data_IF_465174428084
#
_entry.id   IF_465174428084
#
_cell.length_a   1.000
_cell.length_b   1.000
_cell.length_c   1.000
_cell.angle_alpha   90.00
_cell.angle_beta   90.00
_cell.angle_gamma   90.00
#
_symmetry.space_group_name_H-M   'P 1'
#
loop_
_entity.id
_entity.type
_entity.pdbx_description
1 polymer ?
#
# COMPACT_ATOMS: atom_id res chain seq x y z
N UNK A 1 9.51 31.32 21.01
CA UNK A 1 8.27 30.38 20.44
C UNK A 1 7.19 30.79 19.18
N UNK A 2 7.23 31.53 18.60
CA UNK A 2 6.56 31.74 17.40
C UNK A 2 7.11 30.73 16.54
N UNK A 3 8.34 30.43 16.04
CA UNK A 3 9.24 29.30 15.39
C UNK A 3 8.64 28.31 15.52
N UNK A 4 9.27 28.19 17.01
CA UNK A 4 8.69 26.38 17.11
C UNK A 4 7.45 26.35 16.63
N UNK A 5 6.34 27.25 17.09
CA UNK A 5 5.05 26.41 16.42
C UNK A 5 4.83 26.51 14.70
N UNK A 6 5.44 27.25 13.88
CA UNK A 6 5.68 26.98 12.69
C UNK A 6 6.24 25.53 12.85
N UNK A 7 7.31 25.18 13.15
CA UNK A 7 8.27 24.34 12.86
C UNK A 7 6.93 22.85 13.25
N UNK A 8 6.59 22.60 14.09
CA UNK A 8 5.48 22.29 14.58
C UNK A 8 4.38 21.90 13.83
N UNK A 9 3.93 22.75 13.28
CA UNK A 9 3.08 23.10 11.91
C UNK A 9 3.24 22.12 11.15
N UNK A 10 4.87 22.39 10.32
CA UNK A 10 5.12 21.69 9.50
C UNK A 10 4.66 20.31 9.55
N UNK A 11 5.51 19.53 10.05
CA UNK A 11 5.58 18.10 11.11
C UNK A 11 4.10 17.96 11.09
N UNK A 12 3.11 18.32 11.95
CA UNK A 12 1.57 18.03 11.66
C UNK A 12 1.45 17.65 10.57
N UNK A 13 1.52 18.72 9.70
CA UNK A 13 1.07 18.83 7.83
C UNK A 13 1.31 17.43 7.49
N UNK A 14 3.21 17.01 7.52
CA UNK A 14 3.43 16.50 6.88
C UNK A 14 2.90 14.66 7.61
N UNK A 15 2.58 14.76 9.11
CA UNK A 15 1.79 13.30 9.56
C UNK A 15 0.41 13.24 8.89
N UNK A 16 -0.15 14.26 8.98
CA UNK A 16 -1.86 14.23 8.81
C UNK A 16 -1.83 13.82 7.22
N UNK A 17 -1.44 13.97 6.71
CA UNK A 17 -1.25 14.15 5.09
C UNK A 17 -0.45 12.88 4.07
N UNK A 18 0.11 11.44 5.61
CA UNK A 18 0.63 10.77 5.35
C UNK A 18 0.03 9.76 5.75
N UNK A 19 -1.24 9.90 6.41
CA UNK A 19 -1.91 8.45 6.95
C UNK A 19 -2.97 7.70 5.20
N UNK A 20 -2.21 6.69 5.10
CA UNK A 20 -3.35 5.97 4.31
C UNK A 20 -4.40 5.65 4.98
N UNK A 21 -5.75 5.94 4.40
CA UNK A 21 -7.26 6.04 4.72
C UNK A 21 -7.28 4.15 4.29
N UNK A 22 -7.13 3.71 5.74
CA UNK A 22 -7.16 2.04 6.13
C UNK A 22 -8.84 2.07 6.17
N UNK A 23 -9.47 1.33 4.71
CA UNK A 23 -10.65 0.83 4.52
C UNK A 23 -10.86 -0.15 6.01
N UNK A 24 -11.92 0.30 6.59
CA UNK A 24 -12.77 -0.80 7.28
C UNK A 24 -12.80 -2.27 6.72
N UNK A 25 -12.20 -2.87 6.92
CA UNK A 25 -12.46 -4.04 7.06
C UNK A 25 -13.68 -5.22 7.33
N UNK A 26 -14.78 -5.47 6.26
CA UNK A 26 -15.49 -6.67 6.27
C UNK A 26 -14.77 -7.76 6.32
N UNK A 27 -15.56 -8.31 7.61
CA UNK A 27 -15.01 -9.85 8.00
C UNK A 27 -16.18 -10.48 7.20
N UNK A 28 -15.22 -11.33 6.05
CA UNK A 28 -15.47 -12.51 5.73
C UNK A 28 -16.07 -13.60 6.67
N UNK A 29 -17.61 -13.84 6.79
CA UNK A 29 -17.63 -14.54 7.49
C UNK A 29 -18.24 -15.82 7.28
N UNK A 30 -17.28 -17.18 6.83
CA UNK A 30 -17.26 -18.30 6.84
C UNK A 30 -18.96 -19.07 7.16
N UNK A 31 -19.75 -18.87 6.22
CA UNK A 31 -20.35 -19.95 7.01
C UNK A 31 -20.68 -21.81 6.70
N UNK A 32 -20.14 -22.17 7.99
CA UNK A 32 -20.15 -23.73 7.56
C UNK A 32 -21.35 -24.53 7.18
N UNK A 33 -20.68 -25.17 5.93
CA UNK A 33 -21.81 -26.17 5.60
C UNK A 33 -22.01 -27.48 6.39
N UNK A 34 -23.10 -27.58 6.19
CA UNK A 34 -23.69 -28.80 7.41
C UNK A 34 -24.32 -30.09 6.12
N UNK A 35 -23.41 -31.18 6.42
CA UNK A 35 -23.30 -32.19 5.58
C UNK A 35 -24.47 -32.80 6.04
N UNK A 36 -25.38 -32.97 5.02
CA UNK A 36 -26.98 -34.22 5.16
C UNK A 36 -26.03 -34.89 4.90
N UNK A 37 -26.22 -36.51 5.25
CA UNK A 37 -26.16 -37.88 4.50
C UNK A 37 -27.16 -38.08 3.77
N UNK A 38 -26.97 -38.79 2.61
CA UNK A 38 -27.84 -39.80 2.27
C UNK A 38 -28.77 -39.93 1.36
N UNK A 39 -28.13 -39.86 -0.59
CA UNK A 39 -28.73 -40.88 -0.63
C UNK A 39 -27.50 -40.61 -2.11
N UNK A 40 -27.33 -42.03 -2.99
CA UNK A 40 -26.38 -42.16 -3.66
C UNK A 40 -27.09 -41.07 -5.12
N UNK A 41 -25.94 -40.67 -5.38
CA UNK A 41 -26.78 -39.78 -6.76
C UNK A 41 -25.45 -40.38 -8.04
N UNK A 42 -26.19 -40.73 -9.12
CA UNK A 42 -26.06 -40.83 -10.28
C UNK A 42 -25.23 -39.91 -10.71
N UNK A 43 -23.72 -40.29 -11.19
CA UNK A 43 -23.07 -39.38 -11.25
C UNK A 43 -23.31 -37.92 -12.66
N UNK A 44 -23.66 -37.32 -11.76
CA UNK A 44 -24.01 -35.84 -12.55
C UNK A 44 -22.38 -35.44 -13.20
N UNK A 45 -22.97 -35.38 -14.49
CA UNK A 45 -21.78 -35.32 -15.64
C UNK A 45 -20.52 -33.96 -15.09
N UNK A 46 -19.50 -34.24 -15.16
CA UNK A 46 -18.53 -33.80 -14.34
C UNK A 46 -18.75 -31.99 -15.09
N UNK A 47 -19.01 -31.05 -14.29
CA UNK A 47 -19.15 -29.22 -15.35
C UNK A 47 -17.99 -29.27 -15.94
N UNK A 48 -17.77 -28.82 -17.15
CA UNK A 48 -17.16 -28.95 -18.01
C UNK A 48 -16.35 -27.09 -17.60
N UNK A 49 -15.25 -27.50 -16.89
CA UNK A 49 -14.55 -26.19 -16.98
C UNK A 49 -13.38 -25.87 -17.61
N UNK A 50 -13.63 -25.06 -18.31
CA UNK A 50 -12.35 -24.71 -19.42
C UNK A 50 -11.91 -22.88 -19.39
N UNK A 51 -10.57 -23.10 -19.56
CA UNK A 51 -9.94 -21.89 -19.45
C UNK A 51 -9.59 -21.48 -21.35
N UNK A 52 -10.39 -20.70 -21.79
CA UNK A 52 -9.56 -20.57 -23.46
C UNK A 52 -8.95 -19.14 -23.54
N UNK A 53 -8.25 -19.51 -24.19
CA UNK A 53 -7.22 -18.09 -24.93
C UNK A 53 -7.52 -18.09 -26.28
N UNK A 54 -7.87 -16.52 -26.51
CA UNK A 54 -8.36 -16.29 -27.37
C UNK A 54 -7.54 -14.61 -27.84
N UNK A 55 -6.45 -14.95 -28.81
CA UNK A 55 -5.81 -13.77 -29.04
C UNK A 55 -5.02 -14.09 -27.33
N UNK A 56 -4.34 -12.45 -27.05
CA UNK A 56 -3.66 -12.17 -25.82
C UNK A 56 -4.62 -11.71 -24.43
N UNK A 57 -6.46 -12.26 -24.54
CA UNK A 57 -7.05 -12.60 -23.34
C UNK A 57 -7.77 -14.04 -22.97
N UNK A 58 -7.60 -14.14 -21.96
CA UNK A 58 -7.93 -15.42 -21.50
C UNK A 58 -9.66 -15.57 -21.08
N UNK A 59 -9.86 -16.09 -21.14
CA UNK A 59 -11.48 -16.54 -20.63
C UNK A 59 -12.03 -17.83 -19.54
N UNK A 60 -13.25 -17.64 -18.86
CA UNK A 60 -13.07 -18.84 -18.33
C UNK A 60 -14.83 -19.48 -18.65
N UNK A 61 -14.75 -20.47 -19.23
CA UNK A 61 -16.39 -20.92 -19.51
C UNK A 61 -16.70 -22.34 -18.35
N UNK A 62 -17.69 -22.50 -17.54
CA UNK A 62 -18.68 -23.20 -16.85
C UNK A 62 -20.13 -23.78 -17.78
N UNK A 63 -20.15 -25.09 -18.10
CA UNK A 63 -21.24 -25.77 -18.36
C UNK A 63 -21.51 -24.61 -19.92
N UNK A 64 -20.54 -24.04 -20.74
CA UNK A 64 -20.76 -23.66 -22.05
C UNK A 64 -20.87 -22.16 -21.49
N UNK A 65 -20.77 -21.47 -20.44
CA UNK A 65 -21.41 -20.19 -19.90
C UNK A 65 -20.46 -19.34 -19.75
N UNK A 66 -20.04 -18.61 -20.43
CA UNK A 66 -18.79 -16.77 -20.31
C UNK A 66 -19.01 -16.74 -18.95
N UNK A 67 -17.48 -17.20 -18.18
CA UNK A 67 -18.00 -16.09 -16.77
C UNK A 67 -17.92 -15.04 -16.72
N UNK A 68 -18.23 -13.81 -15.97
CA UNK A 68 -17.89 -12.68 -16.14
C UNK A 68 -17.91 -12.15 -14.18
N UNK A 69 -17.44 -10.90 -14.16
CA UNK A 69 -17.44 -10.78 -12.84
C UNK A 69 -17.28 -11.14 -11.72
N UNK A 70 -16.36 -12.79 -11.68
CA UNK A 70 -16.35 -13.37 -10.54
C UNK A 70 -14.79 -14.22 -10.75
N UNK A 71 -14.37 -14.17 -9.24
CA UNK A 71 -13.45 -14.90 -9.06
C UNK A 71 -13.51 -16.90 -9.45
N UNK A 72 -12.00 -17.44 -10.13
CA UNK A 72 -12.17 -18.71 -10.60
C UNK A 72 -10.87 -19.42 -10.09
N UNK A 73 -10.83 -20.54 -9.77
CA UNK A 73 -9.44 -21.18 -9.37
C UNK A 73 -9.51 -22.08 -11.03
N UNK A 74 -8.46 -21.84 -10.96
CA UNK A 74 -8.19 -23.06 -12.41
C UNK A 74 -6.45 -23.58 -12.54
N UNK A 75 -5.99 -24.96 -12.30
CA UNK A 75 -4.96 -25.52 -12.15
C UNK A 75 -4.13 -24.48 -11.36
N UNK A 76 -4.48 -24.56 -10.44
CA UNK A 76 -3.56 -23.87 -9.08
C UNK A 76 -4.14 -22.49 -9.34
N UNK A 77 -4.18 -21.88 -9.97
CA UNK A 77 -4.14 -20.49 -10.22
C UNK A 77 -5.36 -19.88 -10.30
N UNK A 78 -5.46 -18.50 -9.04
CA UNK A 78 -6.88 -17.84 -9.20
C UNK A 78 -7.01 -16.59 -10.06
N UNK A 79 -8.47 -16.62 -10.51
CA UNK A 79 -8.30 -15.83 -11.42
C UNK A 79 -9.40 -14.49 -11.14
N UNK A 80 -10.03 -13.55 -12.12
CA UNK A 80 -10.78 -12.26 -11.61
C UNK A 80 -11.11 -12.44 -13.33
N UNK A 81 -12.39 -12.84 -13.33
CA UNK A 81 -12.88 -12.02 -14.53
C UNK A 81 -13.67 -10.82 -14.81
N UNK A 82 -12.87 -10.33 -15.14
CA UNK A 82 -14.26 -8.82 -15.79
C UNK A 82 -15.36 -8.83 -16.25
N UNK A 83 -16.28 -7.62 -15.87
CA UNK A 83 -17.33 -7.38 -16.93
C UNK A 83 -17.43 -7.87 -18.31
N UNK A 84 -16.36 -7.52 -19.13
CA UNK A 84 -16.61 -8.56 -20.39
C UNK A 84 -15.99 -10.30 -20.56
N UNK A 85 -15.57 -10.95 -19.53
CA UNK A 85 -15.37 -12.21 -19.76
C UNK A 85 -13.79 -12.46 -19.59
N UNK A 86 -12.84 -11.24 -19.91
CA UNK A 86 -11.31 -11.92 -19.81
C UNK A 86 -11.17 -11.97 -18.34
N UNK A 87 -9.91 -12.35 -18.13
CA UNK A 87 -8.94 -12.50 -16.74
C UNK A 87 -8.48 -11.01 -17.50
N UNK A 88 -8.58 -10.63 -15.85
CA UNK A 88 -7.60 -9.12 -15.59
C UNK A 88 -6.39 -9.21 -15.58
N UNK A 89 -5.65 -8.53 -15.87
CA UNK A 89 -4.13 -8.26 -15.53
C UNK A 89 -3.87 -6.86 -14.90
N UNK A 90 -2.39 -6.90 -14.17
CA UNK A 90 -1.91 -6.02 -13.56
C UNK A 90 -2.78 -5.27 -12.12
N UNK A 91 -2.85 -4.15 -12.03
CA UNK A 91 -3.49 -3.87 -10.19
C UNK A 91 -4.80 -3.49 -10.78
N UNK A 92 -5.86 -4.37 -10.06
CA UNK A 92 -7.20 -4.20 -10.40
C UNK A 92 -7.49 -4.15 -8.99
N UNK A 93 -8.94 -2.76 -8.91
CA UNK A 93 -10.04 -2.65 -7.88
C UNK A 93 -11.00 -3.52 -7.80
N UNK A 94 -11.26 -4.50 -7.09
CA UNK A 94 -11.97 -5.17 -6.58
C UNK A 94 -12.81 -5.54 -5.29
N UNK A 95 -14.05 -4.96 -5.28
CA UNK A 95 -14.42 -4.74 -4.00
C UNK A 95 -13.26 -3.87 -3.31
N UNK A 96 -13.28 -2.13 -3.28
CA UNK A 96 -12.22 -1.62 -2.76
C UNK A 96 -11.13 -2.23 -2.39
N UNK A 97 -10.46 -2.84 -2.70
CA UNK A 97 -9.22 -3.94 -2.53
C UNK A 97 -8.50 -3.78 -3.79
N UNK A 98 -7.07 -3.64 -4.05
CA UNK A 98 -6.08 -3.62 -5.15
C UNK A 98 -5.39 -4.94 -5.50
N UNK A 99 -5.81 -5.70 -5.82
CA UNK A 99 -5.40 -7.16 -6.76
C UNK A 99 -4.53 -7.04 -7.63
N UNK A 100 -3.51 -7.67 -7.66
CA UNK A 100 -2.33 -7.74 -8.39
C UNK A 100 -2.15 -8.90 -9.38
N UNK A 101 -2.33 -8.80 -10.67
CA UNK A 101 -2.07 -10.37 -11.64
C UNK A 101 -0.91 -9.95 -12.61
N UNK A 102 -0.59 -11.65 -12.61
CA UNK A 102 0.27 -11.29 -13.85
C UNK A 102 0.26 -11.22 -15.05
N UNK A 103 0.65 -11.31 -16.08
CA UNK A 103 0.53 -11.06 -17.86
C UNK A 103 -0.37 -12.35 -17.66
N UNK A 104 -0.34 -13.24 -17.53
CA UNK A 104 -1.28 -14.21 -17.47
C UNK A 104 -2.77 -14.40 -16.65
N UNK A 105 -3.10 -13.11 -16.10
CA UNK A 105 -4.21 -12.79 -15.49
C UNK A 105 -4.57 -13.60 -13.90
N UNK A 106 -3.23 -14.18 -13.42
CA UNK A 106 -2.71 -15.23 -12.58
C UNK A 106 -2.59 -14.14 -11.44
N UNK A 107 -3.34 -14.44 -10.14
CA UNK A 107 -3.38 -13.59 -9.16
C UNK A 107 -1.83 -13.81 -8.30
N UNK A 108 -1.15 -12.64 -7.97
CA UNK A 108 0.06 -13.25 -7.15
C UNK A 108 -0.09 -13.26 -5.77
N UNK A 109 -0.47 -14.72 -5.40
CA UNK A 109 -0.96 -14.99 -4.41
C UNK A 109 0.34 -15.86 -3.56
N UNK A 110 0.41 -15.63 -2.26
CA UNK A 110 1.70 -15.98 -1.74
C UNK A 110 3.20 -15.42 -2.05
N UNK A 111 2.97 -14.16 -2.69
CA UNK A 111 4.21 -13.21 -2.87
C UNK A 111 4.02 -12.05 -1.55
N UNK A 112 3.66 -12.60 -0.44
CA UNK A 112 3.75 -11.35 0.32
C UNK A 112 5.09 -10.77 0.42
N UNK A 113 5.04 -9.15 1.06
CA UNK A 113 6.38 -8.60 0.85
C UNK A 113 7.14 -8.27 -0.17
N UNK A 114 6.59 -8.32 -1.41
CA UNK A 114 7.85 -9.04 -2.11
C UNK A 114 7.27 -7.96 -3.58
N UNK A 115 8.08 -7.08 -4.02
CA UNK A 115 7.59 -6.47 -5.59
C UNK A 115 7.49 -7.20 -6.31
N UNK A 116 6.92 -7.13 -7.56
CA UNK A 116 6.68 -7.89 -8.66
C UNK A 116 6.16 -6.65 -9.86
N UNK A 117 6.17 -7.81 -10.99
CA UNK A 117 6.35 -7.30 -12.07
C UNK A 117 5.16 -7.65 -12.85
N UNK A 118 4.39 -6.74 -13.18
CA UNK A 118 3.18 -7.16 -14.60
C UNK A 118 3.10 -6.08 -15.47
N UNK A 119 3.39 -6.23 -17.10
CA UNK A 119 3.69 -5.50 -17.99
C UNK A 119 4.77 -4.31 -18.03
N UNK A 120 4.50 -3.31 -17.99
CA UNK A 120 5.56 -2.19 -17.49
C UNK A 120 5.36 -1.79 -16.19
N UNK A 121 4.83 -2.14 -15.17
CA UNK A 121 4.36 -1.51 -14.39
C UNK A 121 5.19 -2.37 -12.98
N UNK A 122 5.46 -1.94 -12.00
CA UNK A 122 5.84 -2.91 -11.22
C UNK A 122 4.87 -3.13 -9.86
N UNK A 123 4.70 -3.31 -9.02
CA UNK A 123 3.38 -3.23 -7.65
C UNK A 123 4.36 -4.22 -6.68
N UNK A 124 4.15 -3.43 -5.27
CA UNK A 124 4.41 -4.41 -3.71
C UNK A 124 3.16 -4.79 -3.27
N UNK A 125 3.60 -6.24 -3.17
CA UNK A 125 2.08 -7.37 -3.05
C UNK A 125 2.41 -6.87 -1.07
N UNK A 126 1.03 -6.53 -0.36
CA UNK A 126 1.47 -6.20 0.98
C UNK A 126 0.86 -7.56 1.57
N UNK A 127 0.12 -8.49 1.07
CA UNK A 127 -0.57 -9.37 2.04
C UNK A 127 -0.61 -10.93 0.85
N UNK A 128 -0.20 -12.08 1.22
CA UNK A 128 -0.39 -13.58 0.88
C UNK A 128 -1.46 -13.31 -0.12
N UNK A 129 -2.74 -12.44 -0.03
CA UNK A 129 -3.70 -12.72 -0.55
C UNK A 129 -3.79 -11.92 -2.10
N UNK A 130 -2.26 -11.39 -2.77
CA UNK A 130 -1.69 -10.67 -3.96
C UNK A 130 -3.17 -9.05 -3.61
N UNK A 131 -3.02 -8.88 -2.44
CA UNK A 131 -3.15 -7.40 -2.33
C UNK A 131 -1.65 -6.28 -1.95
N UNK A 132 -2.17 -5.11 -3.27
CA UNK A 132 -1.16 -4.67 -3.40
C UNK A 132 -0.60 -3.28 -2.52
N UNK A 133 0.26 -2.73 -2.09
CA UNK A 133 0.16 -1.55 -1.27
C UNK A 133 -0.38 -0.18 -2.33
N UNK A 134 -0.21 0.41 -1.66
CA UNK A 134 -0.90 1.78 -2.16
C UNK A 134 -0.45 3.38 -1.03
N UNK A 135 -0.47 4.10 -1.74
CA UNK A 135 0.31 5.49 -0.84
C UNK A 135 1.46 5.32 -0.55
N UNK A 136 2.02 6.01 0.47
CA UNK A 136 4.02 5.89 1.10
C UNK A 136 3.62 4.36 2.16
N UNK A 137 4.94 3.63 1.54
CA UNK A 137 5.41 2.81 2.26
C UNK A 137 6.90 2.21 2.81
N UNK A 138 7.05 2.03 3.66
CA UNK A 138 8.36 1.73 3.78
C UNK A 138 8.57 0.19 3.65
N UNK A 139 9.83 -0.06 2.41
CA UNK A 139 10.16 -1.64 2.29
C UNK A 139 11.69 -1.69 2.38
N UNK A 140 11.93 -2.64 3.13
CA UNK A 140 13.94 -2.95 2.98
C UNK A 140 14.66 -1.83 3.28
N UNK A 141 13.89 -1.01 4.64
CA UNK A 141 14.09 0.51 4.21
C UNK A 141 14.75 0.99 3.26
N UNK A 142 13.87 1.15 2.29
CA UNK A 142 13.22 2.48 1.20
C UNK A 142 11.88 2.79 1.34
N UNK A 143 12.13 4.35 1.03
CA UNK A 143 10.70 4.34 0.82
C UNK A 143 9.91 4.52 -0.35
N UNK A 144 8.90 3.78 -0.53
CA UNK A 144 8.34 3.47 -2.10
C UNK A 144 6.59 4.56 -2.17
N UNK A 145 6.24 4.81 -3.38
CA UNK A 145 4.64 5.32 -3.37
C UNK A 145 3.88 4.37 -4.44
N UNK A 146 2.87 4.34 -4.15
CA UNK A 146 2.27 3.22 -4.71
C UNK A 146 0.94 4.40 -5.07
N UNK A 147 0.85 4.62 -6.62
CA UNK A 147 -0.47 5.30 -7.35
C UNK A 147 -2.19 3.90 -6.61
N UNK A 148 -3.16 4.93 -7.17
CA UNK A 148 -4.48 4.36 -6.52
C UNK A 148 -4.44 2.88 -7.36
N UNK A 149 -3.89 2.88 -8.07
CA UNK A 149 -3.83 1.45 -9.21
C UNK A 149 -2.78 0.43 -8.47
N UNK A 150 -2.65 0.54 -7.39
CA UNK A 150 -0.97 -0.18 -6.73
C UNK A 150 -0.10 0.14 -7.43
N UNK A 151 0.37 0.77 -8.90
CA UNK A 151 1.29 0.69 -9.48
C UNK A 151 2.31 1.77 -8.63
N UNK A 152 3.59 1.49 -8.73
CA UNK A 152 5.28 1.82 -7.88
C UNK A 152 5.00 3.49 -8.80
N UNK A 153 6.01 4.25 -8.14
CA UNK A 153 6.00 5.70 -9.13
C UNK A 153 7.46 5.22 -9.62
N UNK A 154 7.68 4.91 -10.70
CA UNK A 154 9.40 4.68 -11.43
C UNK A 154 9.25 5.96 -12.02
N UNK A 155 10.88 6.23 -12.26
CA UNK A 155 11.16 7.78 -12.90
C UNK A 155 10.11 9.06 -12.82
N UNK A 156 9.79 9.26 -11.55
CA UNK A 156 9.23 10.27 -11.36
C UNK A 156 8.67 11.05 -9.79
N UNK A 157 8.53 12.46 -9.77
CA UNK A 157 8.96 12.93 -8.62
C UNK A 157 7.28 12.94 -8.05
N UNK A 158 7.08 13.69 -6.53
CA UNK A 158 6.44 14.45 -6.01
C UNK A 158 6.47 14.92 -4.66
N UNK A 159 5.59 15.66 -4.73
CA UNK A 159 5.23 16.80 -3.46
C UNK A 159 6.54 17.88 -4.20
N UNK A 160 5.92 18.43 -5.04
CA UNK A 160 6.51 19.80 -6.29
C UNK A 160 8.07 19.23 -6.16
N UNK A 161 8.56 17.76 -6.67
CA UNK A 161 9.72 17.72 -6.77
C UNK A 161 10.45 16.88 -5.53
N UNK A 162 9.99 16.94 -3.96
CA UNK A 162 10.44 17.10 -3.10
C UNK A 162 11.51 15.45 -3.21
N UNK A 163 10.23 14.42 -3.52
CA UNK A 163 10.65 13.29 -3.80
C UNK A 163 10.81 12.72 -5.21
N UNK A 164 12.28 12.05 -5.60
CA UNK A 164 11.83 11.81 -6.68
C UNK A 164 12.27 9.72 -6.89
N UNK A 165 11.65 9.33 -7.45
CA UNK A 165 11.31 8.14 -7.10
C UNK A 165 12.11 7.27 -8.52
N UNK A 166 13.48 6.45 -8.19
CA UNK A 166 14.32 6.00 -8.79
C UNK A 166 13.26 4.77 -10.07
N UNK A 167 14.27 3.79 -10.95
CA UNK A 167 13.57 3.08 -11.60
C UNK A 167 13.52 1.64 -10.82
N UNK A 168 13.95 1.41 -9.99
CA UNK A 168 13.22 0.81 -9.05
C UNK A 168 11.59 0.71 -8.33
N UNK A 169 11.77 1.99 -8.09
CA UNK A 169 10.42 2.18 -7.34
C UNK A 169 10.51 3.05 -5.74
N UNK A 170 12.22 2.82 -5.58
CA UNK A 170 12.49 3.74 -4.59
C UNK A 170 12.77 5.18 -4.35
N UNK A 171 12.21 5.34 -3.54
CA UNK A 171 12.59 6.84 -3.36
C UNK A 171 14.04 7.50 -3.41
N UNK A 172 14.92 8.37 -3.69
CA UNK A 172 16.50 8.70 -3.51
C UNK A 172 16.14 9.25 -2.14
N UNK A 173 17.40 8.45 -1.21
CA UNK A 173 17.92 8.56 0.13
C UNK A 173 18.55 9.90 0.17
N UNK A 174 17.74 11.16 -0.07
CA UNK A 174 17.74 12.44 0.31
C UNK A 174 17.04 12.89 2.26
N UNK A 175 17.18 13.85 2.58
CA UNK A 175 16.68 14.70 3.37
C UNK A 175 14.81 14.58 3.37
N UNK A 176 14.41 14.24 2.59
CA UNK A 176 12.87 14.50 2.51
C UNK A 176 12.59 13.14 2.48
N UNK A 177 13.36 12.20 2.08
CA UNK A 177 12.66 10.35 1.60
C UNK A 177 12.89 10.43 3.49
N UNK A 178 14.08 10.48 3.80
CA UNK A 178 14.57 10.09 5.20
C UNK A 178 13.97 10.90 6.67
N UNK A 179 13.71 12.44 6.13
CA UNK A 179 12.07 12.37 7.10
C UNK A 179 10.80 12.06 6.76
N UNK A 180 10.58 11.54 5.89
CA UNK A 180 9.32 10.88 5.37
C UNK A 180 9.18 9.63 6.28
N UNK A 181 10.34 9.43 6.06
CA UNK A 181 10.53 7.67 6.32
C UNK A 181 10.85 7.53 8.05
N UNK A 182 11.71 8.80 8.29
CA UNK A 182 11.06 8.96 10.57
C UNK A 182 9.92 9.15 10.86
N UNK A 183 9.29 10.38 9.98
CA UNK A 183 7.97 10.58 10.82
C UNK A 183 7.07 9.44 10.16
N UNK A 184 6.82 8.73 9.38
CA UNK A 184 6.04 6.93 8.94
C UNK A 184 6.31 6.34 10.12
N UNK A 185 7.06 5.72 10.45
CA UNK A 185 7.71 5.18 11.73
C UNK A 185 7.78 5.74 12.57
N UNK A 186 7.79 6.53 13.05
CA UNK A 186 7.16 7.38 14.74
C UNK A 186 5.35 7.02 14.46
N UNK A 187 5.01 8.13 13.57
CA UNK A 187 3.33 7.59 13.67
C UNK A 187 3.13 6.02 13.55
N UNK A 188 3.37 5.64 13.04
CA UNK A 188 3.28 3.88 13.20
C UNK A 188 3.43 3.20 14.74
N UNK A 189 4.40 4.12 15.44
CA UNK A 189 4.64 3.19 16.79
C UNK A 189 3.57 4.52 17.60
N UNK A 190 3.10 5.25 17.32
CA UNK A 190 2.28 6.13 18.29
C UNK A 190 0.93 5.97 18.00
N UNK A 191 0.61 5.32 16.70
CA UNK A 191 -0.73 5.18 16.34
C UNK A 191 -1.58 4.28 15.96
N UNK A 192 -2.19 3.57 15.88
CA UNK A 192 -3.20 2.14 15.34
C UNK A 192 -4.52 2.68 14.17
N UNK A 193 -4.86 1.04 14.02
CA UNK A 193 -5.63 1.44 13.21
C UNK A 193 -7.58 1.94 13.89
N UNK A 194 -7.42 1.74 14.96
CA UNK A 194 -8.61 1.78 15.77
C UNK A 194 -8.93 3.00 16.17
N UNK A 195 -8.12 3.94 16.14
CA UNK A 195 -7.86 5.03 16.17
C UNK A 195 -8.69 6.07 15.44
N UNK A 196 -9.07 7.18 15.99
CA UNK A 196 -9.80 8.51 14.88
C UNK A 196 -9.11 9.17 14.89
N UNK A 197 -8.99 9.95 13.66
CA UNK A 197 -8.13 11.60 13.24
C UNK A 197 -7.72 12.05 13.97
N UNK A 198 -8.79 12.76 15.28
CA UNK A 198 -8.53 13.19 16.29
C UNK A 198 -7.51 12.95 17.48
N UNK A 199 -7.96 11.03 17.80
CA UNK A 199 -7.01 10.70 18.36
C UNK A 199 -5.68 9.92 17.61
N UNK A 200 -5.06 9.96 16.24
CA UNK A 200 -3.57 10.28 16.20
C UNK A 200 -3.18 11.66 16.00
N UNK A 201 -4.43 12.55 15.86
CA UNK A 201 -3.45 13.99 15.94
C UNK A 201 -3.55 14.26 17.44
N UNK A 202 -3.60 13.77 18.43
CA UNK A 202 -3.56 14.43 19.54
C UNK A 202 -2.24 13.21 20.26
N UNK A 203 -2.05 11.94 19.67
CA UNK A 203 -0.85 10.95 19.89
C UNK A 203 -0.10 12.16 19.05
N UNK A 204 0.17 12.21 18.09
CA UNK A 204 1.19 12.88 17.16
C UNK A 204 1.52 14.39 17.92
N UNK A 205 0.87 15.02 18.74
CA UNK A 205 1.61 16.39 19.28
C UNK A 205 1.70 16.23 20.24
N UNK A 206 1.00 14.93 21.40
CA UNK A 206 1.19 14.53 22.96
C UNK A 206 2.67 13.71 22.55
N UNK A 207 3.46 13.41 21.50
CA UNK A 207 4.69 13.17 21.15
C UNK A 207 5.80 13.94 20.85
N UNK A 208 5.43 14.82 20.43
CA UNK A 208 5.85 16.27 19.69
C UNK A 208 6.57 17.13 21.37
N UNK A 209 5.07 17.33 22.11
CA UNK A 209 5.32 18.23 23.27
C UNK A 209 6.00 17.28 24.54
N UNK A 210 5.71 15.97 25.05
CA UNK A 210 6.38 15.24 25.95
C UNK A 210 7.17 14.42 25.39
N UNK A 211 7.38 14.25 24.07
CA UNK A 211 8.60 12.90 23.65
C UNK A 211 10.04 13.08 23.86
N UNK A 212 10.97 14.23 25.09
CA UNK A 212 11.89 14.36 25.34
C UNK A 212 12.45 14.67 24.69
N UNK A 213 11.94 15.71 23.65
CA UNK A 213 12.95 17.00 22.97
C UNK A 213 13.56 18.28 23.25
N UNK A 214 14.61 18.34 23.37
CA UNK A 214 15.66 19.51 24.74
C UNK A 214 15.61 20.80 23.08
N UNK A 215 15.91 21.81 23.82
CA UNK A 215 16.30 22.95 22.41
C UNK A 215 18.09 22.71 22.95
N UNK A 216 18.53 22.90 22.02
CA UNK A 216 20.03 22.40 21.65
C UNK A 216 20.47 22.44 20.73
N UNK A 217 22.45 22.03 20.68
CA UNK A 217 22.60 21.83 19.41
C UNK A 217 23.00 22.84 18.40
N UNK A 218 24.18 22.87 17.59
CA UNK A 218 24.52 23.46 16.89
C UNK A 218 23.78 24.50 16.15
N UNK A 219 23.63 25.43 15.84
CA UNK A 219 22.51 26.55 15.05
C UNK A 219 22.90 26.01 13.81
N UNK A 220 21.56 25.84 13.56
CA UNK A 220 21.28 25.35 11.51
C UNK A 220 21.73 26.76 10.63
N UNK A 221 22.52 26.29 9.27
CA UNK A 221 22.61 27.51 8.70
C UNK A 221 21.33 27.38 8.03
N UNK A 222 20.63 28.37 8.18
CA UNK A 222 19.05 28.84 7.55
C UNK A 222 19.05 29.54 6.17
N UNK A 223 20.08 29.83 5.72
CA UNK A 223 20.23 30.27 4.05
C UNK A 223 20.87 29.35 3.45
N UNK A 224 21.21 27.85 4.05
CA UNK A 224 21.14 26.89 3.41
C UNK A 224 19.67 26.16 2.79
N UNK A 225 19.27 26.11 1.58
CA UNK A 225 18.22 25.65 0.93
C UNK A 225 17.85 24.00 1.95
N UNK A 226 16.72 23.79 2.17
CA UNK A 226 16.74 22.94 2.67
C UNK A 226 16.59 22.44 4.58
N UNK A 227 17.38 23.46 4.92
CA UNK A 227 17.61 23.51 6.00
C UNK A 227 16.91 23.20 7.72
N UNK A 228 15.70 23.28 7.08
CA UNK A 228 14.20 23.03 8.14
C UNK A 228 13.93 21.44 8.20
N UNK A 229 14.63 20.87 7.22
CA UNK A 229 14.11 19.30 6.88
C UNK A 229 15.63 18.58 7.61
N UNK A 230 16.62 18.87 7.36
CA UNK A 230 17.83 18.41 7.92
C UNK A 230 17.45 18.40 9.35
N UNK A 231 17.38 20.11 9.61
CA UNK A 231 17.08 20.30 11.45
C UNK A 231 16.20 19.28 12.03
N UNK A 232 15.01 18.90 11.16
CA UNK A 232 13.81 18.15 11.58
C UNK A 232 14.45 16.74 11.75
N UNK A 233 14.89 16.10 10.78
CA UNK A 233 15.78 15.34 11.12
C UNK A 233 16.87 14.86 11.97
N UNK A 234 17.55 15.98 12.20
CA UNK A 234 18.69 16.06 13.45
C UNK A 234 17.47 15.88 14.83
N UNK A 235 16.82 16.78 14.96
CA UNK A 235 16.02 16.78 16.20
C UNK A 235 15.59 14.94 16.31
N UNK A 236 14.57 14.90 15.63
CA UNK A 236 14.16 13.07 15.51
C UNK A 236 15.20 12.48 15.52
N UNK A 237 16.72 11.94 15.72
CA UNK A 237 17.92 11.74 15.53
C UNK A 237 18.31 11.73 17.19
N UNK A 238 18.53 12.78 17.30
CA UNK A 238 19.33 13.29 18.90
C UNK A 238 18.40 13.56 20.27
N UNK A 239 16.77 14.06 20.02
CA UNK A 239 16.51 14.62 21.02
C UNK A 239 16.87 15.85 21.14
N UNK A 240 17.27 16.36 20.06
CA UNK A 240 17.97 18.18 20.22
C UNK A 240 17.28 19.14 19.04
N UNK A 241 16.99 20.32 19.03
CA UNK A 241 16.74 21.05 18.08
C UNK A 241 16.60 22.73 18.14
N UNK A 242 16.96 23.40 17.42
CA UNK A 242 17.17 24.90 17.96
C UNK A 242 15.64 25.38 16.86
N UNK A 243 14.91 26.51 17.14
CA UNK A 243 14.34 27.31 17.00
C UNK A 243 14.40 27.93 15.89
#
# INVERSE_FOLDING_TARGET
MKTLKKLLFIIMAVAVLAMPVFGVQAAESDIPVTEQSGVSPTPSPVPIRELVTRGNKIYYYYKGKMVKNKWKRYNGYKYYFGANGNAVRGGQRINNVIYVFDEKGRLFENKQNKIVKSGSNIYHIRTEHGRASIGYFIYKNNLYYADPKGRLYQKKSRQNGQLYFTNSGAARKDYNALLKMRVMQIVSSITNSGMSQSQKLYACWKYVVYGGFYYGGPDPNIYKSGWARSEALRMFRTGYGNC
#
